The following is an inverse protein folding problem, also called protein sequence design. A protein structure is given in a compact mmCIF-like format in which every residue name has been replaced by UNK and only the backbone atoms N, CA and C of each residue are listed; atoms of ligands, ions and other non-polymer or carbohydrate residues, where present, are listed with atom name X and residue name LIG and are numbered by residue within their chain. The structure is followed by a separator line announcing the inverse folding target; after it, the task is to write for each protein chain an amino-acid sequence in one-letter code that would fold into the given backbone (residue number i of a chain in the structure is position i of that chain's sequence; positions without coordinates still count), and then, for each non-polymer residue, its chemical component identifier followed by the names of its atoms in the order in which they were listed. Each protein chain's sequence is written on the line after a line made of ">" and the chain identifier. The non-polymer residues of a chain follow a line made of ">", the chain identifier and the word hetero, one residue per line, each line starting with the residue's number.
data_IF_713453288296
#
_entry.id   IF_713453288296
#
_cell.length_a   1.000
_cell.length_b   1.000
_cell.length_c   1.000
_cell.angle_alpha   90.00
_cell.angle_beta   90.00
_cell.angle_gamma   90.00
#
_symmetry.space_group_name_H-M   'P 1'
#
loop_
_entity.id
_entity.type
_entity.pdbx_description
1 polymer ?
#
# COMPACT_ATOMS: atom_id res chain seq x y z
N UNK A 1 -53.37 56.37 17.74
CA UNK A 1 -52.53 56.37 18.84
C UNK A 1 -51.68 55.11 18.39
N UNK A 2 -50.34 55.49 19.05
CA UNK A 2 -49.40 54.97 17.76
C UNK A 2 -48.65 53.63 19.06
N UNK A 3 -48.46 52.31 18.32
CA UNK A 3 -46.88 51.13 18.96
C UNK A 3 -47.45 50.69 20.13
N UNK A 4 -47.35 49.39 20.05
CA UNK A 4 -45.85 48.40 19.93
C UNK A 4 -46.49 47.02 19.52
N UNK A 5 -45.79 46.14 19.14
CA UNK A 5 -46.08 44.80 18.41
C UNK A 5 -44.66 44.05 19.53
N UNK A 6 -45.34 43.09 20.26
CA UNK A 6 -44.21 42.67 21.32
C UNK A 6 -44.34 41.26 20.33
N UNK A 7 -42.91 40.83 19.63
CA UNK A 7 -42.36 40.03 19.29
C UNK A 7 -42.70 38.84 20.53
N UNK A 8 -42.63 37.74 21.28
CA UNK A 8 -42.39 37.04 21.88
C UNK A 8 -41.21 36.18 20.76
N UNK A 9 -39.59 36.40 21.64
CA UNK A 9 -38.51 36.05 21.10
C UNK A 9 -39.06 34.32 22.27
N UNK A 10 -39.23 33.48 21.79
CA UNK A 10 -38.37 31.76 22.38
C UNK A 10 -37.14 32.20 22.27
N UNK A 11 -36.51 32.01 23.95
CA UNK A 11 -35.38 31.96 23.84
C UNK A 11 -35.09 30.09 23.96
N UNK A 12 -34.85 29.80 22.44
CA UNK A 12 -34.84 28.32 22.66
C UNK A 12 -33.38 28.50 23.22
N UNK A 13 -32.75 27.62 24.64
CA UNK A 13 -31.57 27.57 25.24
C UNK A 13 -31.40 26.16 24.84
N UNK A 14 -30.54 26.04 23.68
CA UNK A 14 -29.82 24.59 23.16
C UNK A 14 -28.81 24.72 24.17
N UNK A 15 -29.13 23.46 25.10
CA UNK A 15 -28.01 23.06 25.40
C UNK A 15 -26.66 22.46 25.13
N UNK A 16 -26.09 22.84 24.87
CA UNK A 16 -24.35 22.24 24.26
C UNK A 16 -24.18 21.42 25.43
N UNK A 17 -24.61 20.27 24.98
CA UNK A 17 -23.92 18.61 25.32
C UNK A 17 -22.91 18.65 24.19
N UNK A 18 -21.57 19.40 25.33
CA UNK A 18 -20.09 18.97 25.03
C UNK A 18 -20.22 17.75 25.76
N UNK A 19 -20.15 16.66 24.84
CA UNK A 19 -19.73 15.10 24.59
C UNK A 19 -18.50 15.67 25.37
N UNK A 20 -18.15 15.62 26.54
CA UNK A 20 -16.92 15.42 26.77
C UNK A 20 -16.33 13.85 26.65
N UNK A 21 -15.97 13.51 25.35
CA UNK A 21 -15.21 12.20 24.91
C UNK A 21 -14.03 12.43 26.06
N UNK A 22 -14.15 11.90 27.12
CA UNK A 22 -13.02 11.34 28.31
C UNK A 22 -12.02 10.95 27.01
N UNK A 23 -11.38 11.16 26.12
CA UNK A 23 -10.09 10.59 25.94
C UNK A 23 -9.04 10.27 26.79
N UNK A 24 -9.17 9.30 27.25
CA UNK A 24 -7.71 8.69 28.19
C UNK A 24 -6.93 9.54 27.11
N UNK A 25 -5.99 10.11 27.30
CA UNK A 25 -5.05 10.72 26.30
C UNK A 25 -3.71 10.04 26.62
N UNK A 26 -3.45 9.13 25.55
CA UNK A 26 -2.32 7.72 25.86
C UNK A 26 -1.18 7.98 26.31
N UNK A 27 -0.95 7.90 27.52
CA UNK A 27 0.13 7.85 28.37
C UNK A 27 1.65 8.28 27.89
N UNK A 28 1.79 8.08 26.48
CA UNK A 28 2.72 7.91 25.75
C UNK A 28 1.83 8.09 24.08
N UNK A 29 2.40 9.10 23.88
CA UNK A 29 1.50 9.59 22.05
C UNK A 29 2.35 8.35 21.37
N UNK A 30 1.79 8.15 20.26
CA UNK A 30 2.27 7.84 18.92
C UNK A 30 2.64 9.16 18.13
N UNK A 31 4.22 8.90 18.01
CA UNK A 31 4.25 10.32 17.11
C UNK A 31 4.47 9.93 15.41
N UNK A 32 4.84 8.75 15.32
CA UNK A 32 4.97 8.68 14.00
C UNK A 32 3.60 8.82 12.56
N UNK A 33 4.18 9.64 11.61
CA UNK A 33 3.20 10.09 10.53
C UNK A 33 2.16 9.22 10.14
N UNK A 34 2.44 7.69 10.18
CA UNK A 34 1.68 6.50 9.89
C UNK A 34 1.25 5.70 10.74
N UNK A 35 0.13 5.43 10.70
CA UNK A 35 -0.99 4.69 11.68
C UNK A 35 0.20 3.18 11.96
N UNK A 36 -0.02 2.67 12.88
CA UNK A 36 0.87 1.20 13.39
C UNK A 36 0.04 0.24 12.74
N UNK A 37 -1.76 0.42 12.83
CA UNK A 37 -2.15 -0.75 11.78
C UNK A 37 -1.81 -0.23 10.42
N UNK A 38 -1.30 0.42 9.89
CA UNK A 38 -0.75 0.62 8.79
C UNK A 38 0.50 -0.30 8.66
N UNK A 39 1.60 0.18 9.21
CA UNK A 39 2.97 -0.26 9.47
C UNK A 39 3.13 -1.44 9.84
N UNK A 40 2.58 -2.34 10.63
CA UNK A 40 2.06 -3.49 11.07
C UNK A 40 1.31 -4.55 9.76
N UNK A 41 0.62 -4.19 9.36
CA UNK A 41 -0.38 -4.90 8.14
C UNK A 41 0.94 -5.43 7.67
N UNK A 42 0.78 -6.97 6.90
CA UNK A 42 0.98 -8.13 6.02
C UNK A 42 0.99 -7.23 4.44
N UNK A 43 0.74 -6.06 4.09
CA UNK A 43 0.83 -5.43 2.93
C UNK A 43 2.52 -5.05 2.98
N UNK A 44 2.44 -4.84 4.79
CA UNK A 44 4.05 -3.77 4.69
C UNK A 44 4.98 -4.72 5.14
N UNK A 45 4.91 -6.16 5.15
CA UNK A 45 6.26 -6.66 5.48
C UNK A 45 7.40 -6.48 4.24
N UNK A 46 8.12 -6.59 5.01
CA UNK A 46 9.74 -6.87 4.13
C UNK A 46 9.76 -7.64 3.56
N UNK A 47 10.54 -7.94 2.53
CA UNK A 47 10.34 -9.16 1.39
C UNK A 47 12.08 -8.89 1.06
N UNK A 48 13.20 -9.69 1.07
CA UNK A 48 14.16 -10.03 0.58
C UNK A 48 15.05 -10.86 1.33
N UNK A 49 16.72 -11.09 0.91
CA UNK A 49 17.63 -12.14 1.54
C UNK A 49 17.91 -12.29 2.72
N UNK A 50 17.23 -10.84 3.42
CA UNK A 50 17.34 -10.94 4.85
C UNK A 50 16.56 -11.54 6.02
N UNK A 51 14.98 -10.89 4.62
CA UNK A 51 13.43 -11.82 5.51
C UNK A 51 13.02 -12.28 4.31
N UNK A 52 13.01 -13.55 4.53
CA UNK A 52 12.64 -14.62 3.79
C UNK A 52 10.71 -14.61 4.07
N UNK A 53 10.23 -15.36 2.97
CA UNK A 53 9.14 -15.86 3.04
C UNK A 53 9.40 -17.43 3.40
N UNK A 54 8.50 -18.46 4.01
CA UNK A 54 8.12 -19.30 4.46
C UNK A 54 7.63 -19.89 3.28
N UNK A 55 8.61 -21.51 3.09
CA UNK A 55 8.49 -22.06 2.34
C UNK A 55 6.99 -22.56 1.51
N UNK A 56 6.20 -22.62 2.47
CA UNK A 56 4.41 -23.13 2.84
C UNK A 56 3.60 -21.73 2.43
N UNK A 57 4.23 -20.65 2.68
CA UNK A 57 3.36 -19.88 2.17
C UNK A 57 2.77 -19.56 1.22
N UNK A 58 1.70 -18.97 1.39
CA UNK A 58 0.52 -19.17 0.31
C UNK A 58 -0.60 -17.76 0.76
N UNK A 59 -0.31 -16.96 0.08
CA UNK A 59 -1.50 -15.44 0.62
C UNK A 59 -2.94 -16.32 0.23
N UNK A 60 -4.16 -16.00 1.38
CA UNK A 60 -4.78 -16.88 1.26
C UNK A 60 -6.55 -15.97 0.64
N UNK A 61 -5.80 -15.32 -0.04
CA UNK A 61 -6.75 -13.88 -1.19
C UNK A 61 -6.06 -14.17 -2.81
N UNK A 62 -5.64 -14.79 -2.88
CA UNK A 62 -5.37 -14.74 -4.35
C UNK A 62 -6.35 -14.92 -5.34
N UNK A 63 -6.53 -13.98 -6.01
CA UNK A 63 -7.64 -14.24 -7.63
C UNK A 63 -6.34 -14.16 -8.75
N UNK A 64 -7.17 -14.47 -9.75
CA UNK A 64 -6.18 -14.04 -11.57
C UNK A 64 -7.33 -12.60 -11.71
N UNK A 65 -6.09 -12.15 -11.55
CA UNK A 65 -6.08 -10.30 -12.06
C UNK A 65 -6.67 -10.59 -13.65
N UNK A 66 -7.55 -8.84 -13.78
CA UNK A 66 -8.60 -8.83 -14.17
C UNK A 66 -8.18 -7.39 -15.53
N UNK A 67 -7.00 -7.37 -14.98
CA UNK A 67 -5.70 -6.36 -15.82
C UNK A 67 -5.51 -6.61 -17.45
N UNK A 68 -5.21 -6.02 -18.05
CA UNK A 68 -4.61 -6.58 -19.84
C UNK A 68 -3.46 -7.17 -19.46
N UNK A 69 -3.10 -8.38 -19.53
CA UNK A 69 -1.82 -9.59 -19.73
C UNK A 69 -0.90 -9.57 -20.97
N UNK A 70 0.23 -9.51 -20.36
CA UNK A 70 1.69 -9.80 -21.78
C UNK A 70 1.38 -11.43 -22.26
N UNK A 71 0.53 -12.09 -22.05
CA UNK A 71 0.12 -13.40 -22.51
C UNK A 71 -1.45 -13.93 -21.95
N UNK A 72 -1.60 -15.20 -22.46
CA UNK A 72 -3.05 -16.02 -22.08
C UNK A 72 -2.80 -16.71 -21.02
N UNK A 73 -1.97 -16.85 -20.52
CA UNK A 73 -1.66 -17.37 -19.15
C UNK A 73 -2.45 -16.78 -18.32
N UNK A 74 -3.04 -17.32 -16.96
CA UNK A 74 -3.54 -16.26 -15.75
C UNK A 74 -2.44 -15.98 -14.74
N UNK A 75 -2.61 -15.08 -14.26
CA UNK A 75 -1.80 -14.06 -13.56
C UNK A 75 -2.71 -14.39 -12.64
N UNK A 76 -1.96 -14.67 -11.30
CA UNK A 76 -2.29 -14.68 -9.84
C UNK A 76 -1.68 -13.54 -8.95
N UNK A 77 -3.06 -12.80 -8.32
CA UNK A 77 -2.46 -11.65 -7.27
C UNK A 77 -3.02 -10.95 -6.19
N UNK A 78 -3.04 -10.83 -5.11
CA UNK A 78 -3.75 -10.58 -3.97
C UNK A 78 -5.10 -9.97 -4.22
N UNK A 79 -5.89 -9.92 -3.77
CA UNK A 79 -7.37 -9.21 -4.30
C UNK A 79 -7.19 -7.64 -3.93
N UNK A 80 -6.70 -6.92 -3.16
CA UNK A 80 -6.68 -5.41 -2.95
C UNK A 80 -5.25 -5.13 -4.02
N UNK A 81 -4.76 -5.62 -4.05
CA UNK A 81 -3.73 -5.26 -5.96
C UNK A 81 -4.42 -5.54 -6.73
N UNK A 82 -5.23 -5.66 -7.34
CA UNK A 82 -5.97 -6.45 -8.17
C UNK A 82 -6.75 -5.31 -8.70
N UNK A 83 -7.50 -4.98 -7.33
CA UNK A 83 -8.60 -3.71 -7.15
C UNK A 83 -7.64 -2.57 -7.63
N UNK A 84 -6.30 -2.47 -6.74
CA UNK A 84 -5.38 -0.88 -7.34
C UNK A 84 -4.62 -1.16 -8.70
N UNK A 85 -4.76 -2.21 -9.37
CA UNK A 85 -3.96 -2.15 -10.79
C UNK A 85 -4.66 -2.12 -11.76
N UNK A 86 -6.54 -2.54 -11.43
CA UNK A 86 -7.67 -1.69 -12.52
C UNK A 86 -7.43 -1.04 -12.76
N UNK A 87 -7.79 0.22 -11.28
CA UNK A 87 -7.50 1.58 -11.34
C UNK A 87 -6.74 2.09 -11.94
N UNK A 88 -5.24 2.09 -11.82
CA UNK A 88 -4.34 2.49 -12.38
C UNK A 88 -4.27 2.12 -14.10
N UNK A 89 -4.75 0.90 -14.60
CA UNK A 89 -4.42 0.66 -15.90
C UNK A 89 -5.50 1.24 -16.32
N UNK A 90 -6.65 1.79 -16.06
CA UNK A 90 -8.05 2.16 -16.54
C UNK A 90 -7.63 3.80 -16.44
N UNK A 91 -7.21 3.81 -15.65
CA UNK A 91 -5.89 6.08 -15.74
C UNK A 91 -5.21 5.89 -17.06
N UNK A 92 -4.19 5.14 -16.79
CA UNK A 92 -3.09 5.28 -17.79
C UNK A 92 -3.57 4.74 -19.45
N UNK A 93 -4.99 4.36 -19.40
CA UNK A 93 -5.52 3.61 -20.72
C UNK A 93 -6.21 5.05 -21.33
N UNK A 94 -6.98 5.89 -20.02
CA UNK A 94 -7.52 6.73 -20.27
C UNK A 94 -6.89 8.26 -21.03
N UNK A 95 -5.29 7.99 -20.40
CA UNK A 95 -4.19 8.64 -21.40
C UNK A 95 -3.64 8.80 -22.07
N UNK A 96 -4.23 6.87 -23.10
CA UNK A 96 -3.28 6.74 -24.15
C UNK A 96 -2.17 5.64 -23.77
N UNK A 97 -2.25 5.30 -22.75
CA UNK A 97 -1.01 4.87 -21.86
C UNK A 97 -1.58 3.59 -21.92
N UNK A 98 -0.86 1.99 -22.35
CA UNK A 98 -1.30 0.33 -22.64
C UNK A 98 0.01 -0.02 -21.88
N UNK A 99 -0.59 -0.52 -20.34
CA UNK A 99 -0.13 -1.22 -19.45
C UNK A 99 -0.38 -2.51 -19.70
N UNK A 100 0.73 -3.95 -19.66
CA UNK A 100 0.10 -4.57 -19.37
C UNK A 100 0.78 -5.88 -18.23
N UNK A 101 0.33 -6.37 -17.28
CA UNK A 101 0.59 -7.13 -16.59
C UNK A 101 1.21 -8.40 -17.07
N UNK A 102 2.35 -8.85 -16.70
CA UNK A 102 3.48 -9.71 -17.13
C UNK A 102 3.79 -10.90 -16.11
N UNK A 103 3.97 -10.44 -14.56
CA UNK A 103 4.47 -11.52 -13.63
C UNK A 103 3.90 -10.91 -12.39
N UNK A 104 2.86 -11.79 -11.97
CA UNK A 104 2.57 -11.48 -10.44
C UNK A 104 3.02 -12.33 -9.45
N UNK A 105 2.03 -13.06 -8.30
CA UNK A 105 2.05 -13.83 -7.44
C UNK A 105 2.88 -15.28 -8.36
N UNK A 106 4.39 -15.59 -7.43
CA UNK A 106 4.77 -17.14 -7.72
C UNK A 106 4.70 -17.72 -6.52
N UNK A 107 5.06 -19.21 -6.62
CA UNK A 107 5.20 -19.70 -5.90
C UNK A 107 6.22 -20.48 -5.59
N UNK A 108 6.95 -20.65 -3.96
CA UNK A 108 8.10 -20.82 -3.76
C UNK A 108 8.55 -22.05 -4.48
N UNK A 109 7.60 -22.91 -4.40
CA UNK A 109 8.44 -24.23 -5.38
C UNK A 109 9.16 -23.52 -6.98
N UNK A 110 7.96 -22.80 -7.84
CA UNK A 110 8.47 -22.19 -9.11
C UNK A 110 10.04 -21.43 -8.64
N UNK A 111 9.81 -20.33 -7.92
CA UNK A 111 10.96 -19.68 -7.52
C UNK A 111 12.56 -20.65 -7.40
N UNK A 112 12.13 -21.69 -6.54
CA UNK A 112 13.33 -22.25 -5.99
C UNK A 112 13.67 -23.69 -7.86
N UNK A 113 12.99 -23.58 -8.24
CA UNK A 113 13.27 -24.40 -9.28
C UNK A 113 13.89 -23.06 -10.66
N UNK A 114 13.57 -22.10 -10.42
CA UNK A 114 14.32 -20.52 -11.33
C UNK A 114 15.08 -20.47 -10.73
N UNK A 115 15.48 -20.47 -9.28
CA UNK A 115 16.81 -20.34 -8.94
C UNK A 115 18.15 -21.50 -8.86
N UNK A 116 17.35 -22.63 -9.16
CA UNK A 116 18.33 -23.93 -9.17
C UNK A 116 18.87 -23.90 -10.74
N UNK A 117 17.60 -23.62 -11.44
CA UNK A 117 18.25 -23.80 -12.80
C UNK A 117 19.09 -22.38 -13.36
N UNK A 118 19.44 -21.31 -12.61
CA UNK A 118 19.92 -19.97 -12.61
C UNK A 118 21.54 -20.62 -12.07
N UNK A 119 21.39 -21.28 -11.03
CA UNK A 119 22.95 -21.58 -10.26
C UNK A 119 23.47 -22.56 -11.26
N UNK A 120 22.73 -24.00 -12.15
CA UNK A 120 23.75 -24.65 -13.40
C UNK A 120 23.76 -23.78 -14.61
N UNK A 121 23.06 -22.69 -14.99
CA UNK A 121 23.40 -22.18 -15.98
C UNK A 121 25.06 -21.00 -15.60
N UNK A 122 24.86 -21.03 -14.14
CA UNK A 122 26.19 -20.16 -13.95
C UNK A 122 27.03 -20.71 -12.98
N UNK A 123 27.53 -22.19 -13.75
CA UNK A 123 28.04 -22.74 -12.97
C UNK A 123 28.71 -22.76 -11.30
N UNK A 124 26.66 -22.92 -10.82
CA UNK A 124 26.69 -23.18 -9.47
C UNK A 124 26.74 -21.45 -8.89
N UNK A 125 27.71 -20.85 -9.21
CA UNK A 125 27.33 -19.26 -8.74
C UNK A 125 26.00 -18.03 -8.50
N UNK A 126 25.48 -17.78 -7.61
CA UNK A 126 24.66 -16.83 -7.55
C UNK A 126 25.39 -15.33 -7.98
N UNK A 127 24.12 -14.97 -9.27
CA UNK A 127 25.12 -13.89 -9.40
C UNK A 127 23.36 -12.71 -8.91
N UNK A 128 22.75 -13.05 -8.55
CA UNK A 128 21.89 -12.33 -8.16
C UNK A 128 20.42 -12.00 -8.94
N UNK A 129 20.71 -12.41 -10.33
CA UNK A 129 18.80 -12.43 -11.13
C UNK A 129 18.36 -13.07 -10.79
N UNK A 130 18.60 -13.96 -10.37
CA UNK A 130 16.90 -14.86 -9.55
C UNK A 130 16.93 -14.50 -8.38
N UNK A 131 16.19 -14.10 -7.54
CA UNK A 131 16.08 -13.77 -6.36
C UNK A 131 15.88 -15.93 -5.64
N UNK A 132 16.91 -15.58 -4.33
CA UNK A 132 16.90 -16.74 -3.37
C UNK A 132 15.34 -17.29 -3.28
N UNK A 133 14.90 -18.44 -3.31
CA UNK A 133 13.26 -18.79 -2.65
C UNK A 133 13.18 -18.19 -1.48
N UNK A 134 11.86 -17.51 -1.32
CA UNK A 134 11.78 -17.19 0.14
C UNK A 134 11.52 -15.27 -0.08
N UNK A 135 12.78 -15.04 -0.78
CA UNK A 135 13.31 -13.93 -1.26
C UNK A 135 12.62 -13.17 -2.21
N UNK A 136 11.81 -13.62 -3.00
CA UNK A 136 11.42 -12.78 -3.77
C UNK A 136 10.02 -12.75 -3.42
N UNK A 137 9.46 -11.08 -3.57
CA UNK A 137 8.13 -10.28 -3.39
C UNK A 137 7.21 -10.97 -3.89
N UNK A 138 7.13 -11.55 -5.51
CA UNK A 138 6.08 -12.54 -6.41
C UNK A 138 5.38 -13.55 -5.19
N UNK A 139 6.73 -13.94 -4.20
CA UNK A 139 5.70 -15.00 -3.59
C UNK A 139 4.88 -14.69 -2.78
N UNK A 140 4.71 -13.17 -2.28
CA UNK A 140 3.88 -12.35 -1.52
C UNK A 140 2.68 -12.07 -2.04
N UNK A 141 2.32 -12.03 -3.30
CA UNK A 141 1.17 -11.77 -3.90
C UNK A 141 0.96 -9.89 -4.49
N UNK A 142 2.11 -9.60 -3.74
CA UNK A 142 1.86 -8.10 -3.81
C UNK A 142 3.06 -7.20 -4.74
N UNK A 143 3.67 -8.26 -5.40
CA UNK A 143 4.83 -7.59 -6.27
C UNK A 143 3.63 -7.96 -7.59
N UNK A 144 4.26 -6.93 -8.85
CA UNK A 144 3.81 -7.31 -10.17
C UNK A 144 4.68 -6.26 -11.15
N UNK A 145 5.02 -7.27 -11.97
CA UNK A 145 5.91 -6.87 -13.64
C UNK A 145 5.22 -6.42 -14.35
N UNK A 146 4.81 -5.06 -14.54
CA UNK A 146 4.33 -4.15 -15.56
C UNK A 146 5.37 -3.99 -16.70
N UNK A 147 4.64 -4.20 -17.50
CA UNK A 147 5.55 -3.59 -19.50
C UNK A 147 4.28 -2.45 -20.42
N UNK A 148 4.91 -2.76 -21.15
CA UNK A 148 4.62 -2.02 -22.44
C UNK A 148 4.45 -3.06 -23.56
N UNK A 149 3.42 -2.53 -24.50
CA UNK A 149 2.75 -4.03 -25.66
C UNK A 149 4.47 -4.35 -26.61
N UNK A 150 5.73 -4.03 -26.50
CA UNK A 150 6.97 -4.28 -27.05
C UNK A 150 7.77 -5.25 -26.32
N UNK A 151 7.63 -5.54 -24.70
CA UNK A 151 7.87 -6.44 -23.67
C UNK A 151 7.05 -7.92 -23.79
N UNK A 152 6.27 -8.18 -24.09
CA UNK A 152 5.64 -9.18 -24.77
C UNK A 152 6.10 -10.13 -25.03
N UNK A 153 6.60 -9.94 -26.06
CA UNK A 153 7.21 -11.47 -26.81
C UNK A 153 8.18 -12.18 -26.18
N UNK A 154 8.42 -12.20 -24.97
CA UNK A 154 9.47 -12.89 -24.58
C UNK A 154 10.55 -12.07 -24.28
N UNK A 155 11.06 -10.80 -24.58
CA UNK A 155 12.35 -9.87 -24.60
C UNK A 155 12.66 -9.75 -23.26
N UNK A 156 14.02 -9.48 -22.87
CA UNK A 156 14.42 -9.16 -22.14
C UNK A 156 14.04 -7.62 -21.65
N UNK A 157 13.86 -8.01 -20.24
CA UNK A 157 13.43 -6.69 -19.13
C UNK A 157 14.50 -5.91 -19.13
N UNK A 158 14.83 -4.91 -19.02
CA UNK A 158 15.67 -3.65 -18.67
C UNK A 158 15.36 -2.20 -18.61
N UNK A 159 16.53 -1.63 -18.30
CA UNK A 159 16.29 -0.45 -17.98
C UNK A 159 15.56 0.61 -18.71
N UNK A 160 15.90 -0.05 -20.05
CA UNK A 160 15.23 1.13 -21.51
C UNK A 160 13.67 1.04 -20.72
N UNK A 161 13.00 -0.15 -20.02
CA UNK A 161 11.44 0.39 -20.08
C UNK A 161 11.01 1.61 -19.44
N UNK A 162 12.20 1.96 -18.69
CA UNK A 162 12.09 3.56 -17.88
C UNK A 162 12.00 4.99 -18.59
N UNK A 163 12.41 4.59 -20.27
CA UNK A 163 12.65 5.73 -20.58
C UNK A 163 11.18 5.47 -21.93
N UNK A 164 10.36 4.86 -22.07
CA UNK A 164 9.00 4.48 -22.47
C UNK A 164 8.50 5.21 -21.87
N UNK A 165 7.26 5.45 -22.63
CA UNK A 165 6.13 6.50 -21.93
C UNK A 165 5.40 5.86 -21.04
N UNK A 166 4.77 4.55 -21.29
CA UNK A 166 4.50 3.52 -20.48
C UNK A 166 5.60 3.86 -18.72
N UNK A 167 6.61 3.17 -19.11
CA UNK A 167 7.84 3.28 -18.15
C UNK A 167 7.80 4.54 -17.56
N UNK A 168 7.95 5.94 -17.73
CA UNK A 168 7.87 7.01 -17.80
C UNK A 168 6.30 7.39 -16.31
N UNK A 169 5.13 6.85 -16.91
CA UNK A 169 3.72 6.98 -16.79
C UNK A 169 3.82 6.57 -15.65
N UNK A 170 4.47 5.24 -15.52
CA UNK A 170 4.35 4.01 -14.23
C UNK A 170 4.85 4.63 -13.57
N UNK A 171 6.48 5.33 -13.58
CA UNK A 171 7.09 5.76 -12.12
C UNK A 171 6.52 6.47 -11.26
N UNK A 172 5.89 7.75 -12.39
CA UNK A 172 5.12 9.23 -11.87
C UNK A 172 3.72 8.70 -11.18
N UNK A 173 2.82 7.98 -11.29
CA UNK A 173 1.62 7.52 -11.18
C UNK A 173 1.79 6.51 -10.48
N UNK A 174 2.56 5.00 -10.33
CA UNK A 174 1.90 3.80 -9.33
C UNK A 174 1.81 4.05 -8.00
N UNK A 175 2.39 5.32 -7.45
CA UNK A 175 2.11 5.89 -5.99
C UNK A 175 0.62 6.31 -5.70
N UNK A 176 0.27 6.64 -6.61
CA UNK A 176 -1.04 7.28 -6.17
C UNK A 176 -2.16 6.17 -5.86
N UNK A 177 -1.90 4.72 -6.64
CA UNK A 177 -2.37 3.63 -6.30
C UNK A 177 -1.87 2.93 -5.49
N UNK A 178 -1.20 3.03 -4.67
CA UNK A 178 -0.38 2.48 -3.50
C UNK A 178 0.79 1.52 -3.88
N UNK A 179 1.31 1.52 -4.87
CA UNK A 179 2.34 0.94 -5.39
C UNK A 179 3.73 1.74 -5.30
N UNK A 180 5.03 0.98 -5.03
CA UNK A 180 6.39 1.83 -5.41
C UNK A 180 6.52 1.18 -6.52
N UNK A 181 7.88 2.00 -7.03
CA UNK A 181 9.10 1.41 -8.05
C UNK A 181 9.76 0.49 -6.85
N UNK A 182 10.29 -0.83 -6.69
CA UNK A 182 10.86 -1.50 -5.59
C UNK A 182 11.79 -1.11 -5.70
N UNK A 183 12.34 -1.01 -6.89
CA UNK A 183 14.52 -1.60 -6.82
C UNK A 183 14.14 0.08 -7.55
N UNK A 184 14.62 1.38 -7.66
CA UNK A 184 14.63 2.54 -7.97
C UNK A 184 16.25 2.78 -8.36
N UNK A 185 16.49 3.33 -9.03
CA UNK A 185 17.40 3.80 -9.71
C UNK A 185 18.77 4.24 -8.36
N UNK A 186 19.89 3.77 -8.66
CA UNK A 186 20.96 4.22 -7.28
C UNK A 186 21.08 3.82 -5.98
N UNK A 187 19.74 2.61 -5.86
CA UNK A 187 19.85 2.00 -4.52
C UNK A 187 19.95 0.33 -4.42
N UNK A 188 20.62 -0.02 -5.62
CA UNK A 188 20.95 -1.32 -5.75
C UNK A 188 21.88 -1.71 -4.24
N UNK A 189 22.80 -1.01 -3.59
CA UNK A 189 23.50 -1.02 -2.74
C UNK A 189 22.89 -1.10 -1.14
N UNK A 190 21.34 -1.04 -0.93
CA UNK A 190 20.54 -1.14 -0.04
C UNK A 190 19.68 -2.51 -0.48
N UNK A 191 18.87 -2.24 -1.43
CA UNK A 191 17.63 -3.24 -1.81
C UNK A 191 18.38 -4.94 -2.16
N UNK A 192 19.98 -4.88 -2.87
CA UNK A 192 20.69 -5.94 -2.78
C UNK A 192 19.99 -6.13 -4.62
N UNK A 193 19.51 -5.68 -5.56
CA UNK A 193 18.63 -5.94 -6.90
C UNK A 193 18.90 -4.40 -7.44
N UNK A 194 19.32 -4.83 -8.81
CA UNK A 194 19.84 -3.80 -9.49
C UNK A 194 18.12 -3.32 -10.16
N UNK A 195 18.35 -2.22 -10.51
CA UNK A 195 16.90 -1.35 -11.37
C UNK A 195 16.55 -1.60 -11.73
N UNK A 196 15.04 -1.95 -11.75
CA UNK A 196 13.70 -2.53 -11.99
C UNK A 196 12.74 -1.39 -12.00
N UNK A 197 12.56 -0.94 -13.55
CA UNK A 197 11.52 -0.04 -13.88
C UNK A 197 10.37 -0.53 -13.73
N UNK A 198 9.99 -1.72 -14.20
CA UNK A 198 8.29 -2.51 -14.36
C UNK A 198 8.27 -3.27 -12.85
N UNK A 199 9.38 -3.20 -11.68
CA UNK A 199 8.73 -4.18 -10.84
C UNK A 199 7.93 -3.07 -9.49
N UNK A 200 6.73 -3.28 -9.64
CA UNK A 200 5.95 -2.78 -8.34
C UNK A 200 5.61 -3.36 -7.43
N UNK A 201 5.69 -2.61 -6.02
CA UNK A 201 5.18 -3.36 -5.30
C UNK A 201 3.94 -2.82 -4.45
N UNK A 202 3.39 -3.35 -4.27
CA UNK A 202 1.78 -2.70 -3.34
C UNK A 202 1.86 -2.66 -1.38
N UNK A 203 2.03 -1.44 -1.18
CA UNK A 203 2.39 -1.26 0.68
C UNK A 203 1.10 -0.30 0.52
N UNK A 204 0.22 -0.17 0.09
CA UNK A 204 -1.30 0.93 0.36
C UNK A 204 -0.78 2.26 0.05
N UNK A 205 -2.05 3.41 -0.07
CA UNK A 205 -1.43 4.58 -0.27
C UNK A 205 -1.10 5.12 0.67
N UNK A 206 -1.18 5.34 2.02
CA UNK A 206 -0.35 6.33 3.13
C UNK A 206 1.23 5.78 2.59
N UNK A 207 1.45 4.71 2.90
CA UNK A 207 3.05 4.01 2.86
C UNK A 207 3.63 4.36 1.49
N UNK A 208 2.87 4.31 0.31
CA UNK A 208 3.55 4.86 -0.80
C UNK A 208 3.90 5.98 -1.02
N UNK A 209 3.13 6.58 -0.89
CA UNK A 209 3.04 8.15 -0.31
C UNK A 209 4.08 8.32 0.19
N UNK A 210 4.34 8.04 1.74
CA UNK A 210 5.09 7.78 2.67
C UNK A 210 6.38 8.07 2.20
N UNK A 211 6.56 6.73 1.64
CA UNK A 211 7.60 6.08 0.57
C UNK A 211 8.41 7.14 -0.33
N UNK A 212 7.60 7.90 -1.54
CA UNK A 212 7.86 8.56 -2.51
C UNK A 212 8.10 9.68 -1.78
N UNK A 213 7.51 10.13 -1.19
CA UNK A 213 7.96 11.69 -0.45
C UNK A 213 8.95 11.68 0.01
N UNK A 214 9.94 10.88 0.81
CA UNK A 214 10.58 10.58 1.24
C UNK A 214 12.07 10.01 0.41
N UNK A 215 11.67 9.31 -0.73
CA UNK A 215 12.73 9.14 -1.35
C UNK A 215 13.14 7.55 -1.26
N UNK A 216 12.84 6.81 -0.11
CA UNK A 216 13.22 5.89 0.45
C UNK A 216 12.36 4.85 -0.69
N UNK A 217 13.60 3.34 -0.19
CA UNK A 217 13.49 2.46 -1.00
C UNK A 217 12.21 1.64 1.02
N UNK A 218 12.29 0.10 0.53
CA UNK A 218 11.36 -0.53 1.11
C UNK A 218 12.05 -0.95 2.89
N UNK A 219 13.26 -1.03 2.18
CA UNK A 219 14.79 -1.01 3.69
C UNK A 219 14.70 0.05 4.27
N UNK A 220 14.98 1.13 4.26
CA UNK A 220 14.66 2.41 4.53
C UNK A 220 13.49 2.51 5.31
N UNK A 221 12.77 2.70 5.00
CA UNK A 221 11.27 2.49 5.16
C UNK A 221 11.15 1.87 6.03
N UNK A 222 11.33 0.69 6.69
CA UNK A 222 11.27 -0.57 7.30
C UNK A 222 12.04 0.15 8.43
N UNK A 223 13.24 0.07 8.31
CA UNK A 223 14.31 0.58 9.39
C UNK A 223 13.34 1.80 10.14
N UNK A 224 13.27 3.11 9.41
CA UNK A 224 13.01 4.18 10.04
C UNK A 224 11.46 3.73 10.49
N UNK A 225 10.34 2.97 10.41
CA UNK A 225 9.27 2.77 11.50
C UNK A 225 9.66 1.93 12.54
N UNK A 226 10.29 1.05 12.14
CA UNK A 226 10.80 0.27 13.19
C UNK A 226 11.89 0.77 14.33
N UNK A 227 12.62 1.75 14.00
CA UNK A 227 13.07 2.50 15.61
C UNK A 227 12.64 3.33 16.23
N UNK A 228 11.40 3.74 15.21
CA UNK A 228 10.29 4.67 16.01
C UNK A 228 9.60 3.98 16.81
N UNK A 229 8.89 2.81 16.32
CA UNK A 229 8.43 1.71 17.15
C UNK A 229 9.31 1.22 18.20
N UNK A 230 10.11 1.02 18.12
CA UNK A 230 10.93 0.64 19.27
C UNK A 230 11.37 1.28 20.70
N UNK A 231 11.31 3.22 20.19
CA UNK A 231 11.22 4.78 20.88
C UNK A 231 10.46 4.58 21.74
N UNK A 232 8.89 4.38 20.89
CA UNK A 232 7.84 4.52 21.49
C UNK A 232 7.39 3.34 22.61
N UNK A 233 7.93 1.92 22.38
CA UNK A 233 7.84 1.19 23.30
C UNK A 233 9.04 0.91 24.73
N UNK A 234 10.15 1.52 24.23
CA UNK A 234 11.07 1.89 24.98
C UNK A 234 10.64 3.16 26.07
N UNK A 235 10.17 3.85 25.86
CA UNK A 235 9.18 5.18 26.39
C UNK A 235 8.33 4.32 27.43
N UNK A 236 7.55 3.29 27.29
CA UNK A 236 6.35 2.64 27.74
C UNK A 236 5.13 2.92 27.27
N UNK A 237 5.30 3.17 26.18
CA UNK A 237 3.60 3.21 25.35
C UNK A 237 3.70 1.59 24.55
N UNK A 238 2.43 1.72 24.55
CA UNK A 238 2.19 0.00 24.38
C UNK A 238 1.12 -0.23 22.80
N UNK A 239 1.43 -1.33 22.10
CA UNK A 239 0.87 -1.04 20.64
C UNK A 239 -1.23 -1.28 21.31
N UNK A 240 -1.42 -2.04 21.60
CA UNK A 240 -3.00 -1.65 22.50
C UNK A 240 -3.20 -0.20 22.52
N UNK A 241 -2.29 0.42 23.32
CA UNK A 241 -3.11 1.94 23.37
C UNK A 241 -3.24 2.65 22.01
N UNK A 242 -1.72 2.15 21.29
CA UNK A 242 -2.23 3.28 19.50
C UNK A 242 -2.89 2.59 18.86
N UNK A 243 -3.40 1.17 18.92
CA UNK A 243 -4.56 0.65 18.28
C UNK A 243 -6.21 1.09 18.91
N UNK A 244 -6.41 1.19 20.15
CA UNK A 244 -7.53 1.38 20.39
C UNK A 244 -7.33 3.13 20.51
N UNK A 245 -6.84 3.91 20.12
CA UNK A 245 -6.81 5.27 19.74
C UNK A 245 -7.00 5.18 18.23
N UNK A 246 -6.74 4.61 17.30
CA UNK A 246 -6.76 4.44 15.77
C UNK A 246 -8.03 4.01 15.98
N UNK A 247 -8.91 3.08 16.36
CA UNK A 247 -10.02 2.80 16.45
C UNK A 247 -11.13 3.83 17.06
N UNK A 248 -10.93 4.85 17.96
CA UNK A 248 -11.30 5.84 18.08
C UNK A 248 -11.33 7.10 17.32
N UNK A 249 -10.42 7.62 16.57
CA UNK A 249 -10.26 8.21 15.65
C UNK A 249 -11.09 7.69 14.53
N UNK A 250 -11.38 6.79 13.96
CA UNK A 250 -11.76 6.29 13.18
C UNK A 250 -13.62 5.92 12.94
N UNK A 251 -13.83 5.73 14.76
CA UNK A 251 -15.53 5.50 14.64
C UNK A 251 -15.97 6.65 14.04
N UNK A 252 -17.30 6.58 13.07
CA UNK A 252 -18.32 6.90 12.41
C UNK A 252 -19.03 8.27 13.76
N UNK A 253 -18.32 9.58 13.38
CA UNK A 253 -19.24 10.83 14.35
C UNK A 253 -20.41 11.12 14.03
N UNK A 254 -21.68 10.36 14.04
CA UNK A 254 -22.72 10.98 14.34
C UNK A 254 -22.76 12.26 14.30
N UNK A 255 -23.41 13.54 13.94
CA UNK A 255 -22.66 15.02 13.65
C UNK A 255 -23.96 15.75 14.55
N UNK A 256 -25.29 15.11 13.53
CA UNK A 256 -26.40 15.65 13.45
C UNK A 256 -27.80 14.78 13.57
N UNK A 257 -29.11 14.82 14.19
CA UNK A 257 -30.21 14.42 14.39
C UNK A 257 -31.21 15.30 14.04
N UNK A 258 -31.91 15.97 13.46
CA UNK A 258 -32.99 16.35 12.47
C UNK A 258 -34.39 15.52 13.21
N UNK A 259 -35.29 16.29 13.09
CA UNK A 259 -36.50 15.54 13.20
C UNK A 259 -37.48 16.89 12.22
N UNK A 260 -37.53 15.63 11.18
CA UNK A 260 -37.83 16.87 9.89
C UNK A 260 -39.42 15.76 9.70
N UNK A 261 -40.88 16.54 10.18
CA UNK A 261 -41.76 15.63 9.84
C UNK A 261 -42.30 13.97 10.46
N UNK A 262 -41.75 14.07 11.54
CA UNK A 262 -41.59 12.95 12.29
C UNK A 262 -40.84 11.85 12.59
N UNK A 263 -39.78 12.22 11.38
CA UNK A 263 -38.75 11.12 11.01
C UNK A 263 -37.16 12.02 11.35
N UNK A 264 -36.35 10.68 11.92
CA UNK A 264 -34.95 11.37 12.82
C UNK A 264 -33.95 11.23 11.49
N UNK A 265 -33.74 12.16 10.84
CA UNK A 265 -32.41 12.12 10.18
C UNK A 265 -30.89 11.50 10.89
N UNK A 266 -30.58 11.24 10.42
CA UNK A 266 -28.92 10.60 11.04
C UNK A 266 -27.85 11.21 10.29
N UNK A 267 -27.32 12.43 10.41
CA UNK A 267 -25.85 12.26 9.22
C UNK A 267 -24.59 11.53 10.11
N UNK A 268 -24.45 10.69 9.85
CA UNK A 268 -22.98 9.69 9.98
C UNK A 268 -21.70 10.31 8.64
N UNK A 269 -20.58 10.97 9.67
CA UNK A 269 -19.57 11.30 9.09
C UNK A 269 -18.46 10.12 9.36
N UNK A 270 -17.96 9.37 8.30
CA UNK A 270 -16.67 8.91 8.77
C UNK A 270 -15.37 9.66 8.06
N UNK A 271 -14.12 9.89 9.28
CA UNK A 271 -13.00 10.26 8.37
C UNK A 271 -12.41 9.42 8.33
N UNK A 272 -12.06 9.53 6.84
CA UNK A 272 -10.80 8.73 6.44
C UNK A 272 -9.27 9.11 6.36
#
# INVERSE_FOLDING_TARGET
>A
MKIIKKQVVAIIIIGLVLGVVNVNAMKVPWKYTLLISHLQSDLNRLINRDNLLEEDYVPGDLINTTVRRASTSPIQIRAVVDEALVRMFNDAEAEGIILYAKSGYRSYGTQKTMYKNRLEMNNGKDDGIVAYPGSSEHQSGLAMDVVNKELIGGQRMTAAFAETKEGMWLAEHCTDYGFIIRYPKDKQDITGIFFEPWHIRFVGNSVAQYISIKGYTHEEFTEEWQENLKTFLDNGGTIEDVLAHEHEMNKPQITESEEVNGETEISIVIRN
#
